data_IF_836557452310
#
_entry.id   IF_836557452310
#
_cell.length_a   1.000
_cell.length_b   1.000
_cell.length_c   1.000
_cell.angle_alpha   90.00
_cell.angle_beta   90.00
_cell.angle_gamma   90.00
#
_symmetry.space_group_name_H-M   'P 1'
#
loop_
_entity.id
_entity.type
_entity.pdbx_description
1 polymer ?
#
# COMPACT_ATOMS: atom_id res chain seq x y z
N UNK A 1 55.56 23.98 17.17
CA UNK A 1 54.62 24.20 16.68
C UNK A 1 53.72 23.60 16.58
N UNK A 2 53.05 22.82 17.65
CA UNK A 2 51.66 22.26 18.13
C UNK A 2 50.71 22.15 17.52
N UNK A 3 50.24 21.51 16.64
CA UNK A 3 48.68 21.43 15.48
C UNK A 3 47.68 21.21 16.46
N UNK A 4 46.94 22.01 17.26
CA UNK A 4 45.89 21.05 17.57
C UNK A 4 44.33 20.79 16.54
N UNK A 5 44.85 19.95 15.83
CA UNK A 5 44.05 19.76 14.61
C UNK A 5 42.69 18.93 15.24
N UNK A 6 41.79 19.42 16.45
CA UNK A 6 41.10 18.59 17.18
C UNK A 6 39.80 18.26 16.25
N UNK A 7 39.81 16.86 16.21
CA UNK A 7 38.85 16.25 15.13
C UNK A 7 38.04 15.79 15.47
N UNK A 8 36.97 16.99 15.88
CA UNK A 8 35.16 16.99 15.87
C UNK A 8 34.85 16.24 15.14
N UNK A 9 34.76 15.13 14.99
CA UNK A 9 33.74 14.16 13.95
C UNK A 9 32.18 14.84 14.71
N UNK A 10 31.55 15.39 13.66
CA UNK A 10 30.32 16.20 13.89
C UNK A 10 29.55 15.06 14.32
N UNK A 11 28.16 15.48 15.24
CA UNK A 11 26.93 14.68 15.39
C UNK A 11 27.00 13.95 14.18
N UNK A 12 26.63 12.08 14.78
CA UNK A 12 26.86 11.22 13.38
C UNK A 12 25.33 11.90 12.59
N UNK A 13 25.02 11.68 11.37
CA UNK A 13 23.64 11.89 10.52
C UNK A 13 22.71 11.04 10.98
N UNK A 14 21.54 12.03 11.10
CA UNK A 14 20.16 11.20 11.19
C UNK A 14 20.43 9.84 10.85
N UNK A 15 19.52 9.07 11.20
CA UNK A 15 19.34 7.68 10.16
C UNK A 15 18.58 8.20 8.96
N UNK A 16 18.51 8.12 7.98
CA UNK A 16 17.91 7.74 6.87
C UNK A 16 16.49 7.23 6.87
N UNK A 17 15.60 7.72 6.93
CA UNK A 17 14.11 7.06 6.50
C UNK A 17 14.16 7.50 5.87
N UNK A 18 13.68 6.13 4.76
CA UNK A 18 13.09 6.30 3.34
C UNK A 18 11.90 5.73 3.81
N UNK A 19 10.96 6.17 3.27
CA UNK A 19 9.32 5.64 3.54
C UNK A 19 8.86 5.95 2.18
N UNK A 20 7.80 5.41 1.46
CA UNK A 20 7.12 5.70 0.24
C UNK A 20 6.02 6.75 0.35
N UNK A 21 5.64 7.89 -0.40
CA UNK A 21 4.78 8.37 -0.17
C UNK A 21 3.29 7.63 0.02
N UNK A 22 2.34 8.65 0.64
CA UNK A 22 0.96 8.38 0.90
C UNK A 22 0.61 7.73 -0.86
N UNK A 23 -0.30 6.74 -0.68
CA UNK A 23 -1.34 6.56 -2.05
C UNK A 23 -1.90 7.42 -2.33
N UNK A 24 -1.96 8.46 -3.28
CA UNK A 24 -3.23 9.64 -3.79
C UNK A 24 -4.22 8.59 -4.68
N UNK A 25 -5.06 9.92 -4.95
CA UNK A 25 -6.30 9.25 -5.93
C UNK A 25 -6.96 8.06 -5.84
N UNK A 26 -6.72 7.87 -4.68
CA UNK A 26 -7.42 6.31 -4.05
C UNK A 26 -9.40 6.69 -4.41
N UNK A 27 -9.82 6.17 -5.35
CA UNK A 27 -11.26 5.92 -5.09
C UNK A 27 -11.88 4.61 -5.26
N UNK A 28 -12.78 3.87 -4.63
CA UNK A 28 -13.62 2.90 -4.77
C UNK A 28 -15.51 3.32 -5.26
N UNK A 29 -15.62 2.34 -6.65
CA UNK A 29 -16.81 3.08 -7.24
C UNK A 29 -17.56 2.35 -7.38
N UNK A 30 -18.81 1.52 -6.76
CA UNK A 30 -19.81 0.26 -7.25
C UNK A 30 -20.33 0.46 -8.41
N UNK A 31 -20.52 -0.56 -9.28
CA UNK A 31 -20.76 -0.62 -10.66
C UNK A 31 -21.95 -1.62 -10.57
N UNK A 32 -23.17 -1.92 -10.37
CA UNK A 32 -24.08 -3.29 -10.19
C UNK A 32 -23.10 -4.29 -9.11
N UNK A 33 -22.65 -4.87 -9.73
CA UNK A 33 -21.96 -6.45 -8.92
C UNK A 33 -20.44 -6.25 -8.89
N UNK A 34 -19.69 -5.04 -9.35
CA UNK A 34 -18.39 -4.75 -9.19
C UNK A 34 -18.11 -4.00 -8.38
N UNK A 35 -16.93 -3.97 -8.41
CA UNK A 35 -16.28 -2.56 -7.31
C UNK A 35 -15.24 -2.12 -7.97
N UNK A 36 -14.95 -0.82 -8.50
CA UNK A 36 -13.28 -0.29 -9.05
C UNK A 36 -12.84 0.47 -8.30
N UNK A 37 -11.73 -0.06 -7.96
CA UNK A 37 -10.84 0.26 -6.93
C UNK A 37 -9.53 1.14 -7.92
N UNK A 38 -9.53 2.16 -8.06
CA UNK A 38 -9.00 3.20 -8.50
C UNK A 38 -7.43 3.93 -7.76
N UNK A 39 -5.85 3.68 -8.08
CA UNK A 39 -4.83 4.41 -7.11
C UNK A 39 -3.98 4.54 -7.98
N UNK A 40 -3.47 5.72 -7.15
CA UNK A 40 -1.70 5.95 -7.87
C UNK A 40 -0.62 5.81 -7.22
N UNK A 41 -0.01 4.89 -8.04
CA UNK A 41 1.56 4.63 -7.23
C UNK A 41 2.18 5.62 -7.07
N UNK A 42 2.78 6.20 -5.94
CA UNK A 42 3.76 6.95 -5.28
C UNK A 42 4.91 6.84 -5.99
N UNK A 43 5.28 8.29 -6.84
CA UNK A 43 6.61 8.64 -7.38
C UNK A 43 7.56 8.69 -6.76
N UNK A 44 7.01 9.57 -5.42
CA UNK A 44 8.29 9.46 -4.37
C UNK A 44 8.34 9.19 -3.21
N UNK A 45 9.55 9.39 -2.40
CA UNK A 45 9.25 8.69 -0.92
C UNK A 45 8.95 10.61 -0.12
N UNK A 46 8.80 10.21 1.05
CA UNK A 46 7.94 11.41 2.18
C UNK A 46 8.69 12.43 2.21
N UNK A 47 10.60 12.30 1.84
CA UNK A 47 11.07 13.30 2.10
C UNK A 47 11.25 13.72 0.83
N UNK A 48 10.76 13.21 -0.36
CA UNK A 48 10.45 14.19 -1.93
C UNK A 48 11.39 13.26 -2.52
N UNK A 49 12.92 12.28 -1.96
CA UNK A 49 13.87 11.47 -3.06
C UNK A 49 12.71 10.40 -3.70
N UNK A 50 13.06 10.39 -5.07
CA UNK A 50 12.89 9.94 -5.84
C UNK A 50 14.17 8.23 -6.74
N UNK A 51 13.64 7.23 -6.84
CA UNK A 51 12.40 6.82 -6.86
C UNK A 51 11.88 6.51 -5.56
N UNK A 52 10.75 6.29 -5.56
CA UNK A 52 9.70 5.88 -4.36
C UNK A 52 10.47 4.44 -3.88
N UNK A 53 10.91 4.10 -2.88
CA UNK A 53 11.12 2.82 -2.01
C UNK A 53 10.39 1.60 -1.95
N UNK A 54 9.48 1.11 -2.94
CA UNK A 54 8.57 0.26 -3.08
C UNK A 54 8.34 -0.59 -3.93
N UNK A 55 8.16 -1.92 -3.15
CA UNK A 55 8.00 -3.35 -3.96
C UNK A 55 6.93 -4.08 -4.55
N UNK A 56 6.02 -3.44 -3.77
CA UNK A 56 4.56 -4.09 -4.03
C UNK A 56 3.31 -2.88 -3.14
N UNK A 57 2.40 -3.27 -4.06
CA UNK A 57 1.02 -2.58 -3.64
C UNK A 57 -0.15 -3.51 -3.10
N UNK A 58 -0.38 -3.30 -1.95
CA UNK A 58 -1.69 -4.40 -1.24
C UNK A 58 -2.57 -3.64 -0.83
N UNK A 59 -3.91 -3.83 -1.92
CA UNK A 59 -4.79 -3.57 -1.14
C UNK A 59 -5.74 -4.36 -0.30
N UNK A 60 -6.28 -4.01 1.30
CA UNK A 60 -7.16 -4.67 1.81
C UNK A 60 -8.48 -3.97 2.04
N UNK A 61 -9.65 -4.41 1.93
CA UNK A 61 -10.68 -4.14 1.96
C UNK A 61 -11.48 -5.25 2.79
N UNK A 62 -12.49 -4.37 3.47
CA UNK A 62 -14.08 -5.41 4.45
C UNK A 62 -15.05 -5.27 3.69
N UNK A 63 -15.41 -6.21 2.45
CA UNK A 63 -16.08 -6.36 1.46
C UNK A 63 -17.23 -7.29 2.29
N UNK A 64 -18.40 -6.14 3.14
CA UNK A 64 -19.95 -6.89 3.86
C UNK A 64 -20.58 -5.94 3.62
N UNK A 65 -21.64 -6.31 3.91
CA UNK A 65 -22.68 -5.35 4.17
C UNK A 65 -22.79 -5.35 5.94
N UNK A 66 -22.60 -4.10 6.35
CA UNK A 66 -23.25 -4.12 7.51
C UNK A 66 -24.74 -4.11 7.96
N UNK A 67 -24.76 -4.08 9.05
CA UNK A 67 -26.11 -4.07 10.13
C UNK A 67 -26.13 -2.52 9.98
N UNK A 68 -27.44 -1.51 10.14
CA UNK A 68 -27.58 -0.13 10.21
C UNK A 68 -27.41 0.43 11.76
N UNK A 69 -27.63 -0.77 12.63
CA UNK A 69 -26.82 -0.37 13.81
C UNK A 69 -24.98 -0.75 14.40
N UNK A 70 -24.12 -0.87 13.26
CA UNK A 70 -22.99 -1.41 13.76
C UNK A 70 -21.67 -0.33 14.09
N UNK A 71 -21.11 -0.63 15.26
CA UNK A 71 -19.92 0.20 15.38
C UNK A 71 -18.81 1.29 14.73
N UNK A 72 -18.49 2.01 14.94
CA UNK A 72 -17.29 2.40 14.31
C UNK A 72 -16.13 1.42 14.60
N UNK A 73 -15.06 0.90 13.55
CA UNK A 73 -14.53 -0.04 13.80
C UNK A 73 -13.13 0.91 14.31
N UNK A 74 -12.18 0.40 14.96
CA UNK A 74 -9.99 0.87 15.11
C UNK A 74 -9.44 0.29 13.53
N UNK A 75 -8.92 1.22 13.38
CA UNK A 75 -7.96 0.34 12.25
C UNK A 75 -7.12 -0.51 12.81
N UNK A 76 -7.17 -1.40 14.08
CA UNK A 76 -6.86 -2.14 14.29
C UNK A 76 -7.99 -3.84 13.82
N UNK A 77 -9.22 -3.23 14.76
CA UNK A 77 -10.20 -4.08 14.75
C UNK A 77 -10.68 -4.23 13.02
N UNK A 78 -10.88 -3.28 12.33
CA UNK A 78 -10.54 -3.03 10.94
C UNK A 78 -9.93 -3.95 9.88
N UNK A 79 -8.30 -3.89 10.60
CA UNK A 79 -7.91 -4.59 9.37
C UNK A 79 -7.60 -6.52 9.94
N UNK A 80 -7.87 -6.70 11.14
CA UNK A 80 -8.28 -8.26 12.08
C UNK A 80 -9.43 -8.58 10.69
N UNK A 81 -10.41 -7.76 10.42
CA UNK A 81 -11.19 -8.33 9.64
C UNK A 81 -11.67 -8.05 8.33
N UNK A 82 -10.68 -7.11 7.64
CA UNK A 82 -10.02 -7.04 6.54
C UNK A 82 -9.39 -8.34 5.78
N UNK A 83 -9.67 -8.56 4.44
CA UNK A 83 -9.29 -9.45 3.39
C UNK A 83 -8.33 -8.71 2.50
N UNK A 84 -7.10 -9.36 2.11
CA UNK A 84 -6.20 -8.71 1.09
C UNK A 84 -7.31 -9.05 -0.18
N UNK A 85 -7.35 -8.18 -1.15
CA UNK A 85 -8.81 -7.86 -2.41
C UNK A 85 -7.82 -7.90 -3.80
N UNK A 86 -6.41 -7.24 -3.57
CA UNK A 86 -5.29 -7.50 -4.25
C UNK A 86 -3.61 -7.16 -4.28
N UNK A 87 -3.42 -7.60 -4.50
CA UNK A 87 -1.52 -7.62 -4.47
C UNK A 87 -0.81 -7.38 -5.89
N UNK A 88 -0.26 -5.90 -6.24
CA UNK A 88 0.79 -6.19 -7.63
C UNK A 88 2.01 -5.55 -7.44
N UNK A 89 2.56 -5.99 -7.87
CA UNK A 89 4.41 -5.63 -7.94
C UNK A 89 4.58 -4.77 -8.57
N UNK A 90 5.58 -3.57 -8.05
CA UNK A 90 6.16 -2.21 -8.74
C UNK A 90 7.27 -2.62 -9.33
N UNK A 91 8.05 -2.20 -10.17
CA UNK A 91 9.23 -2.51 -10.85
C UNK A 91 10.36 -1.90 -10.13
N UNK A 92 10.81 -2.39 -10.24
CA UNK A 92 12.35 -1.96 -9.34
C UNK A 92 12.98 -1.12 -10.09
N UNK A 93 13.42 -0.25 -10.07
CA UNK A 93 14.37 0.47 -10.62
C UNK A 93 16.01 0.54 -10.63
N UNK A 94 16.59 0.04 -9.53
CA UNK A 94 17.77 0.09 -9.03
C UNK A 94 18.00 -1.56 -9.43
N UNK A 95 17.83 -2.42 -9.86
CA UNK A 95 17.64 -3.92 -9.88
C UNK A 95 19.00 -3.89 -11.48
N UNK A 96 19.78 -3.70 -11.06
CA UNK A 96 20.64 -4.33 -12.15
C UNK A 96 20.36 -5.50 -12.94
N UNK A 97 20.03 -5.63 -14.27
CA UNK A 97 19.93 -6.68 -15.05
C UNK A 97 20.60 -8.00 -15.02
N UNK A 98 20.39 -8.59 -13.91
CA UNK A 98 21.37 -9.91 -13.49
C UNK A 98 20.39 -10.62 -12.49
N UNK A 99 20.22 -11.98 -13.16
CA UNK A 99 19.60 -13.17 -12.30
C UNK A 99 18.01 -12.79 -11.73
N UNK A 100 16.84 -13.11 -12.73
CA UNK A 100 16.11 -13.54 -12.31
C UNK A 100 15.03 -14.00 -13.73
N UNK A 101 14.81 -14.97 -14.51
CA UNK A 101 13.85 -14.78 -15.55
C UNK A 101 12.66 -14.27 -14.89
N UNK A 102 12.07 -13.28 -14.99
CA UNK A 102 10.63 -12.49 -14.81
C UNK A 102 9.58 -13.26 -16.00
N UNK A 103 9.10 -14.36 -15.27
CA UNK A 103 7.80 -14.51 -16.42
C UNK A 103 7.34 -13.32 -17.05
N UNK A 104 6.94 -13.93 -18.16
CA UNK A 104 6.35 -13.24 -19.15
C UNK A 104 4.60 -12.68 -18.72
N UNK A 105 4.26 -13.63 -17.99
CA UNK A 105 2.94 -13.65 -17.40
C UNK A 105 2.77 -12.16 -16.24
N UNK A 106 4.41 -12.03 -15.13
CA UNK A 106 4.25 -11.38 -14.22
C UNK A 106 3.65 -9.88 -14.43
N UNK A 107 2.77 -9.42 -14.64
CA UNK A 107 2.83 -7.71 -15.08
C UNK A 107 3.19 -6.99 -13.62
N UNK A 108 4.36 -5.87 -13.83
CA UNK A 108 4.52 -5.20 -13.39
C UNK A 108 3.74 -3.56 -13.22
N UNK A 109 3.88 -2.66 -12.39
CA UNK A 109 3.47 -1.98 -12.25
C UNK A 109 4.34 -0.48 -12.29
N UNK A 110 4.59 0.56 -12.90
CA UNK A 110 5.49 1.41 -12.23
C UNK A 110 5.12 2.50 -11.61
N UNK A 111 6.07 3.44 -11.13
CA UNK A 111 5.55 4.40 -10.01
C UNK A 111 4.83 5.64 -11.03
N UNK A 112 4.26 6.15 -10.40
CA UNK A 112 3.11 7.40 -10.96
C UNK A 112 2.17 6.73 -12.01
N UNK A 113 1.92 5.55 -12.12
CA UNK A 113 0.96 4.71 -13.09
C UNK A 113 -0.54 4.78 -11.88
N UNK A 114 -1.76 5.12 -12.65
CA UNK A 114 -2.99 4.97 -12.57
C UNK A 114 -3.26 3.66 -12.63
N UNK A 115 -3.47 2.31 -11.33
CA UNK A 115 -4.18 1.25 -11.74
C UNK A 115 -5.24 1.14 -11.70
N UNK A 116 -5.86 0.60 -12.09
CA UNK A 116 -7.40 -0.02 -11.87
C UNK A 116 -7.72 -1.51 -11.50
N UNK A 117 -8.50 -1.56 -10.14
CA UNK A 117 -8.51 -3.26 -9.72
C UNK A 117 -9.96 -3.41 -9.88
N UNK A 118 -10.60 -4.53 -10.49
CA UNK A 118 -12.14 -4.75 -9.57
C UNK A 118 -12.26 -5.81 -9.02
N UNK A 119 -13.00 -5.76 -8.24
CA UNK A 119 -13.88 -7.06 -7.23
C UNK A 119 -14.89 -7.20 -7.61
N UNK A 120 -15.47 -8.25 -7.83
CA UNK A 120 -16.44 -8.83 -8.13
C UNK A 120 -17.01 -8.89 -6.30
N UNK A 121 -18.30 -8.78 -6.35
CA UNK A 121 -19.66 -9.15 -5.15
C UNK A 121 -20.33 -10.07 -5.51
N UNK A 122 -20.22 -10.92 -4.57
CA UNK A 122 -21.48 -11.83 -4.40
C UNK A 122 -22.68 -11.69 -3.90
N UNK A 123 -23.03 -12.32 -4.44
CA UNK A 123 -25.10 -12.18 -3.52
C UNK A 123 -24.59 -12.94 -2.19
N UNK A 124 -23.48 -13.65 -1.68
CA UNK A 124 -23.38 -13.88 0.07
C UNK A 124 -22.59 -12.23 0.70
N UNK A 125 -21.94 -11.53 0.05
CA UNK A 125 -21.33 -10.52 0.54
C UNK A 125 -22.63 -9.13 1.03
N UNK A 126 -23.39 -9.50 -0.16
CA UNK A 126 -24.77 -8.25 -0.26
C UNK A 126 -25.87 -8.98 0.87
N UNK A 127 -25.56 -9.85 2.01
CA UNK A 127 -26.15 -10.24 3.00
C UNK A 127 -25.95 -9.73 3.91
N UNK A 128 -26.80 -8.79 5.02
CA UNK A 128 -26.44 -7.85 5.78
C UNK A 128 -25.72 -8.58 7.15
N UNK A 129 -25.34 -8.49 7.98
CA UNK A 129 -24.02 -9.07 8.60
C UNK A 129 -23.37 -8.15 9.82
N UNK A 130 -23.94 -8.72 11.06
CA UNK A 130 -23.65 -8.02 12.22
C UNK A 130 -21.52 -8.32 12.55
N UNK A 131 -21.15 -7.34 12.39
CA UNK A 131 -19.58 -7.39 12.75
C UNK A 131 -19.36 -7.39 13.93
N UNK A 132 -18.66 -8.27 14.61
CA UNK A 132 -18.40 -8.81 16.02
C UNK A 132 -17.25 -8.82 16.41
N UNK A 133 -16.65 -8.24 17.33
CA UNK A 133 -15.18 -7.68 17.79
C UNK A 133 -15.21 -8.13 18.95
N UNK A 134 -13.47 -9.22 18.48
CA UNK A 134 -13.32 -9.62 19.42
C UNK A 134 -12.46 -8.61 20.87
N UNK A 135 -13.16 -8.66 21.99
CA UNK A 135 -12.31 -7.20 22.97
C UNK A 135 -11.12 -8.77 23.63
N UNK A 136 -10.16 -8.12 23.17
CA UNK A 136 -8.55 -8.96 23.53
C UNK A 136 -8.62 -8.50 25.01
#
# INVERSE_FOLDING_TARGET
>A
MVSLACGMRGPPLAPLVIVPAQIFNFSAERFEDDVYIRVEIPEANEDGSEPAELDRVEIYALTTQPEEDQPQLSLDDWLDLATLVATFPIEDFDRETGDEERSSEDQFYVQGEEVTIVEALTGEVLVPVKIEIEDE
#
